data_IF_273835977939
#
_entry.id   IF_273835977939
#
_cell.length_a   1.000
_cell.length_b   1.000
_cell.length_c   1.000
_cell.angle_alpha   90.00
_cell.angle_beta   90.00
_cell.angle_gamma   90.00
#
_symmetry.space_group_name_H-M   'P 1'
#
loop_
_entity.id
_entity.type
_entity.pdbx_description
1 polymer ?
#
# COMPACT_ATOMS: atom_id res chain seq x y z
N UNK A 1 15.90 -11.72 8.24
CA UNK A 1 14.26 -11.29 8.84
C UNK A 1 14.05 -10.85 7.57
N UNK A 2 12.48 -11.15 6.69
CA UNK A 2 11.86 -10.17 6.10
C UNK A 2 11.05 -9.13 6.44
N UNK A 3 11.15 -7.80 6.26
CA UNK A 3 10.56 -7.25 6.84
C UNK A 3 9.27 -7.56 6.20
N UNK A 4 8.26 -6.82 6.68
CA UNK A 4 6.69 -6.63 6.70
C UNK A 4 6.37 -5.24 6.48
N UNK A 5 5.79 -5.16 4.86
CA UNK A 5 5.70 -3.66 4.65
C UNK A 5 3.83 -3.13 5.22
N UNK A 6 3.93 -1.79 5.38
CA UNK A 6 3.09 -1.10 5.92
C UNK A 6 2.52 0.38 4.79
N UNK A 7 1.21 0.47 4.96
CA UNK A 7 0.66 2.00 4.64
C UNK A 7 0.09 2.48 6.19
N UNK A 8 0.62 3.78 6.49
CA UNK A 8 0.39 4.24 7.24
C UNK A 8 -0.43 5.65 6.79
N UNK A 9 -1.73 6.46 7.59
CA UNK A 9 -2.43 7.56 7.38
C UNK A 9 -1.69 8.23 8.27
N UNK A 10 -0.97 9.53 7.69
CA UNK A 10 -0.66 10.50 8.78
C UNK A 10 -1.30 12.04 8.02
N UNK A 11 -1.57 13.17 8.52
CA UNK A 11 -1.81 14.32 8.68
C UNK A 11 -0.63 15.07 7.47
N UNK A 12 -1.05 16.01 6.56
CA UNK A 12 -0.29 16.87 5.73
C UNK A 12 0.70 17.79 6.60
N UNK A 13 -0.22 18.41 7.90
CA UNK A 13 0.26 19.60 8.47
C UNK A 13 1.16 19.34 9.72
N UNK A 14 1.51 18.08 9.54
CA UNK A 14 2.44 17.25 10.78
C UNK A 14 3.20 16.93 9.59
N UNK A 15 3.51 16.58 8.38
CA UNK A 15 4.00 16.10 7.44
C UNK A 15 5.13 17.34 7.36
N UNK A 16 4.11 18.30 7.00
CA UNK A 16 5.26 19.31 6.50
C UNK A 16 5.77 20.32 7.58
N UNK A 17 5.49 20.16 9.21
CA UNK A 17 5.89 20.24 10.17
C UNK A 17 7.48 19.60 10.34
N UNK A 18 7.36 18.33 10.14
CA UNK A 18 8.70 17.27 10.69
C UNK A 18 9.90 17.09 9.81
N UNK A 19 9.26 17.03 8.07
CA UNK A 19 10.36 16.82 7.06
C UNK A 19 11.39 17.23 6.85
N UNK A 20 11.63 18.85 7.73
CA UNK A 20 12.30 19.90 7.59
C UNK A 20 13.77 19.76 8.92
N UNK A 21 12.92 19.15 10.19
CA UNK A 21 13.58 18.54 11.38
C UNK A 21 14.84 17.91 11.68
N UNK A 22 15.73 18.56 12.07
CA UNK A 22 16.93 17.50 12.41
C UNK A 22 16.24 16.61 13.67
N UNK A 23 17.25 15.63 13.95
CA UNK A 23 16.93 14.33 15.07
C UNK A 23 16.97 15.15 16.01
N UNK A 24 17.46 15.86 16.37
CA UNK A 24 17.58 16.99 18.01
C UNK A 24 16.01 17.08 17.97
N UNK A 25 15.66 17.84 17.06
CA UNK A 25 14.11 18.88 16.96
C UNK A 25 13.28 17.61 17.06
N UNK A 26 13.22 16.85 16.61
CA UNK A 26 12.47 15.77 16.13
C UNK A 26 12.37 14.92 17.95
N UNK A 27 13.70 14.87 17.96
CA UNK A 27 13.38 14.08 19.76
C UNK A 27 12.76 14.82 20.52
N UNK A 28 12.71 16.00 20.56
CA UNK A 28 12.21 17.26 21.41
C UNK A 28 11.04 17.04 21.55
N UNK A 29 10.33 17.01 20.08
CA UNK A 29 8.64 17.49 19.40
C UNK A 29 7.92 16.25 20.16
N UNK A 30 8.61 15.15 19.80
CA UNK A 30 8.06 13.97 20.90
C UNK A 30 8.56 13.34 21.95
N UNK A 31 8.73 14.20 23.01
CA UNK A 31 8.59 14.40 24.48
C UNK A 31 9.33 13.10 24.90
N UNK A 32 10.14 12.53 24.48
CA UNK A 32 11.20 11.35 24.53
C UNK A 32 11.84 11.35 25.82
N UNK A 33 11.54 11.13 26.73
CA UNK A 33 11.96 10.85 28.54
C UNK A 33 12.27 9.66 28.84
N UNK A 34 13.54 9.15 28.89
CA UNK A 34 13.77 7.88 29.41
C UNK A 34 15.32 7.69 29.44
N UNK A 35 15.17 6.06 29.72
CA UNK A 35 17.06 5.67 29.41
C UNK A 35 16.95 5.23 28.10
N UNK A 36 16.04 5.55 27.34
CA UNK A 36 15.78 5.15 25.87
C UNK A 36 15.82 6.16 25.03
N UNK A 37 15.92 7.23 25.32
CA UNK A 37 15.33 8.64 24.36
C UNK A 37 15.71 8.49 23.10
N UNK A 38 15.67 7.90 22.19
CA UNK A 38 16.09 8.25 20.91
C UNK A 38 14.88 7.90 20.02
N UNK A 39 14.37 9.15 19.39
CA UNK A 39 13.05 9.11 17.85
C UNK A 39 13.80 7.87 17.07
N UNK A 40 12.10 7.16 17.13
CA UNK A 40 12.01 6.22 15.48
C UNK A 40 10.66 6.36 15.00
N UNK A 41 10.73 5.82 14.00
CA UNK A 41 9.27 6.08 13.26
C UNK A 41 8.04 5.72 13.88
N UNK A 42 7.96 4.97 14.94
CA UNK A 42 6.85 4.43 15.49
C UNK A 42 5.93 5.59 16.65
N UNK A 43 6.93 6.77 16.78
CA UNK A 43 6.40 8.21 17.89
C UNK A 43 5.55 8.43 17.12
N UNK A 44 5.97 8.38 15.60
CA UNK A 44 4.85 9.32 15.23
C UNK A 44 2.96 9.25 15.03
N UNK A 45 2.52 10.39 14.80
CA UNK A 45 1.54 9.65 15.96
C UNK A 45 0.51 9.71 14.02
N UNK A 46 0.51 8.24 13.23
CA UNK A 46 -0.27 8.08 12.30
C UNK A 46 -1.18 6.87 12.39
N UNK A 47 -2.16 6.29 11.52
CA UNK A 47 -2.97 5.63 11.67
C UNK A 47 -2.56 3.99 10.63
N UNK A 48 -1.78 2.76 11.20
CA UNK A 48 -2.23 1.70 10.57
C UNK A 48 -3.07 1.61 9.51
N UNK A 49 -2.98 1.32 8.19
CA UNK A 49 -4.33 1.18 7.41
C UNK A 49 -4.47 -0.24 6.41
N UNK A 50 -3.21 -0.17 6.34
CA UNK A 50 -2.75 -1.75 5.56
C UNK A 50 -1.26 -2.20 6.20
N UNK A 51 -1.36 -3.61 5.76
CA UNK A 51 -0.46 -4.67 5.88
C UNK A 51 -0.36 -5.47 5.18
N UNK A 52 0.76 -6.15 3.87
CA UNK A 52 1.50 -6.30 3.29
C UNK A 52 1.66 -7.51 3.42
N UNK A 53 2.36 -7.40 4.62
CA UNK A 53 3.12 -9.12 4.92
C UNK A 53 4.27 -8.58 4.18
N UNK A 54 4.59 -9.87 3.90
CA UNK A 54 6.78 -9.79 3.09
C UNK A 54 6.55 -9.71 1.99
N UNK A 55 7.20 -8.97 1.31
CA UNK A 55 7.21 -8.36 -0.25
C UNK A 55 8.33 -8.44 -0.88
N UNK A 56 9.63 -9.38 -0.08
CA UNK A 56 10.65 -9.32 -0.42
C UNK A 56 11.18 -10.60 -1.73
N UNK A 57 10.26 -11.02 -2.16
CA UNK A 57 9.74 -12.26 -3.48
C UNK A 57 9.61 -11.39 -4.93
N UNK A 58 9.11 -10.23 -4.35
CA UNK A 58 8.61 -9.45 -5.72
C UNK A 58 8.55 -7.81 -5.74
N UNK A 59 8.33 -7.33 -6.62
CA UNK A 59 8.79 -6.31 -6.97
C UNK A 59 7.50 -4.86 -6.61
N UNK A 60 6.55 -5.60 -5.51
CA UNK A 60 5.86 -4.89 -5.21
C UNK A 60 6.15 -3.59 -3.79
N UNK A 61 6.73 -3.25 -3.36
CA UNK A 61 7.78 -2.47 -1.85
C UNK A 61 8.38 -1.50 -3.47
N UNK A 62 9.19 -1.93 -4.45
CA UNK A 62 9.90 -0.84 -5.28
C UNK A 62 8.79 0.13 -6.04
N UNK A 63 8.04 -0.91 -6.49
CA UNK A 63 7.05 -0.21 -7.30
C UNK A 63 6.09 0.95 -6.44
N UNK A 64 5.64 0.21 -4.94
CA UNK A 64 5.06 1.72 -4.33
C UNK A 64 5.87 2.69 -4.02
N UNK A 65 7.46 2.23 -3.39
CA UNK A 65 8.50 3.18 -2.88
C UNK A 65 8.66 4.28 -4.57
N UNK A 66 8.18 4.07 -5.53
CA UNK A 66 8.74 4.44 -6.90
C UNK A 66 7.64 5.72 -7.41
N UNK A 67 6.43 5.77 -6.29
CA UNK A 67 5.57 6.49 -6.30
C UNK A 67 5.64 8.23 -5.22
N UNK A 68 6.38 8.14 -4.38
CA UNK A 68 6.78 8.27 -3.60
C UNK A 68 8.43 9.46 -2.96
N UNK A 69 7.93 9.87 -2.16
CA UNK A 69 9.36 10.72 -2.01
C UNK A 69 9.94 10.31 -0.40
N UNK A 70 11.05 10.02 0.18
CA UNK A 70 11.62 10.11 1.48
C UNK A 70 10.48 11.19 2.04
N UNK A 71 10.01 10.65 3.09
CA UNK A 71 9.74 11.55 4.61
C UNK A 71 10.35 12.93 4.81
N UNK A 72 11.54 12.43 4.86
CA UNK A 72 12.82 13.50 5.54
C UNK A 72 13.85 14.16 4.81
N UNK A 73 14.11 15.54 4.53
CA UNK A 73 14.89 16.40 3.72
C UNK A 73 16.24 16.16 4.07
N UNK A 74 16.67 16.38 5.56
CA UNK A 74 18.01 16.03 5.63
C UNK A 74 18.49 14.63 5.77
N UNK A 75 19.41 14.41 5.25
CA UNK A 75 20.65 13.17 5.28
C UNK A 75 20.75 12.82 6.21
N UNK A 76 21.20 13.46 7.46
CA UNK A 76 21.76 12.76 9.03
C UNK A 76 20.22 12.22 9.44
N UNK A 77 18.79 12.64 9.03
CA UNK A 77 17.73 12.02 10.02
C UNK A 77 17.69 10.50 9.07
N UNK A 78 17.86 10.58 7.29
CA UNK A 78 17.52 9.55 6.73
C UNK A 78 18.54 8.48 7.07
N UNK A 79 20.00 8.97 7.51
CA UNK A 79 21.56 7.82 8.08
C UNK A 79 20.79 7.27 9.20
N UNK A 80 20.23 7.63 10.44
CA UNK A 80 19.68 7.58 11.50
C UNK A 80 18.91 6.42 11.53
N UNK A 81 17.87 6.08 10.29
CA UNK A 81 17.02 5.52 10.06
C UNK A 81 16.54 4.73 8.86
N UNK A 82 17.84 4.52 8.46
CA UNK A 82 18.31 4.22 7.66
C UNK A 82 17.93 3.10 7.08
N UNK A 83 17.28 1.71 8.05
CA UNK A 83 16.73 0.63 8.12
C UNK A 83 15.41 0.81 8.14
N UNK A 84 14.65 1.84 8.27
CA UNK A 84 13.09 2.30 7.90
C UNK A 84 12.82 3.66 7.79
N UNK A 85 13.05 4.20 6.72
CA UNK A 85 12.59 5.05 6.27
C UNK A 85 11.92 5.49 5.47
N UNK A 86 11.13 5.98 6.01
CA UNK A 86 9.22 6.58 5.52
C UNK A 86 9.00 7.03 4.50
N UNK A 87 8.47 6.75 3.33
CA UNK A 87 8.38 7.42 2.11
C UNK A 87 6.79 8.35 1.88
N UNK A 88 6.42 8.86 2.17
CA UNK A 88 5.28 9.74 1.33
C UNK A 88 4.72 9.04 0.14
N UNK A 89 4.01 8.14 0.04
CA UNK A 89 3.53 7.66 -1.41
C UNK A 89 1.97 8.13 -1.76
N UNK A 90 1.25 8.49 -0.75
CA UNK A 90 0.05 9.46 -0.59
C UNK A 90 -0.86 8.97 -1.72
N UNK A 91 -1.69 9.15 -2.62
CA UNK A 91 -3.15 8.23 -3.20
C UNK A 91 -2.29 7.44 -4.61
N UNK A 92 -1.20 8.04 -4.91
CA UNK A 92 -1.03 7.41 -5.97
C UNK A 92 0.02 6.16 -5.32
N UNK A 93 0.94 6.21 -4.34
CA UNK A 93 1.36 4.85 -3.97
C UNK A 93 -0.14 3.84 -3.48
N UNK A 94 -1.06 3.98 -3.47
CA UNK A 94 -2.55 3.53 -3.08
C UNK A 94 -3.35 2.86 -4.25
N UNK A 95 -3.13 3.93 -5.33
CA UNK A 95 -3.56 3.62 -6.30
C UNK A 95 -2.94 2.26 -7.40
N UNK A 96 -0.89 2.66 -7.08
CA UNK A 96 -0.20 1.60 -7.41
C UNK A 96 -0.39 -0.15 -6.60
N UNK A 97 -0.56 0.20 -5.30
CA UNK A 97 -0.69 -1.01 -4.24
C UNK A 97 -2.18 -1.76 -5.06
N UNK A 98 -3.35 -0.77 -5.67
CA UNK A 98 -4.03 -1.74 -5.95
C UNK A 98 -4.51 -2.37 -7.45
N UNK A 99 -3.34 -1.81 -8.43
CA UNK A 99 -3.27 -2.16 -9.56
C UNK A 99 -2.10 -3.26 -9.43
N UNK A 100 -1.15 -3.40 -8.38
CA UNK A 100 -0.58 -4.50 -8.33
C UNK A 100 -1.39 -5.99 -7.97
N UNK A 101 -2.27 -5.74 -7.10
CA UNK A 101 -3.44 -6.70 -6.59
C UNK A 101 -3.96 -7.62 -7.56
N UNK A 102 -4.32 -6.05 -8.45
CA UNK A 102 -5.64 -6.42 -10.21
C UNK A 102 -4.93 -7.34 -10.38
N UNK A 103 -3.52 -7.03 -10.67
CA UNK A 103 -3.04 -7.82 -11.94
C UNK A 103 -2.12 -9.49 -11.55
N UNK A 104 -1.79 -9.27 -9.83
CA UNK A 104 -1.86 -10.70 -9.30
C UNK A 104 -3.35 -11.72 -9.26
N UNK A 105 -4.23 -10.77 -9.28
CA UNK A 105 -5.68 -12.24 -9.50
C UNK A 105 -5.60 -11.81 -11.44
N UNK A 106 -5.57 -11.28 -12.09
CA UNK A 106 -5.22 -11.55 -13.38
C UNK A 106 -4.38 -12.42 -13.33
N UNK A 107 -3.34 -12.66 -13.29
CA UNK A 107 -2.20 -13.32 -13.66
C UNK A 107 -2.84 -14.95 -12.98
N UNK A 108 -3.38 -14.79 -12.03
CA UNK A 108 -3.67 -16.15 -11.20
C UNK A 108 -4.43 -16.93 -11.51
N UNK A 109 -6.00 -16.23 -12.35
CA UNK A 109 -6.58 -16.78 -13.94
C UNK A 109 -6.03 -17.24 -14.63
N UNK A 110 -4.78 -16.44 -15.33
CA UNK A 110 -4.48 -16.78 -16.53
C UNK A 110 -3.31 -17.77 -16.38
N UNK A 111 -2.71 -18.41 -15.30
CA UNK A 111 -2.52 -19.35 -15.20
C UNK A 111 -2.80 -20.75 -14.56
N UNK A 112 -4.25 -20.54 -14.29
CA UNK A 112 -5.10 -21.15 -14.52
C UNK A 112 -5.23 -21.74 -15.42
N UNK A 113 -5.84 -21.20 -16.56
CA UNK A 113 -5.92 -21.49 -18.06
C UNK A 113 -4.78 -22.24 -18.54
N UNK A 114 -3.52 -21.94 -18.05
CA UNK A 114 -2.19 -22.77 -18.62
C UNK A 114 -2.17 -23.74 -18.13
N UNK A 115 -2.91 -23.78 -16.75
CA UNK A 115 -2.36 -25.39 -16.29
C UNK A 115 -3.72 -26.44 -16.93
N UNK A 116 -4.93 -25.85 -16.92
CA UNK A 116 -5.56 -26.44 -17.41
C UNK A 116 -5.34 -27.33 -19.14
N UNK A 117 -4.52 -26.50 -20.02
CA UNK A 117 -3.95 -27.22 -21.37
C UNK A 117 -3.19 -28.41 -20.85
N UNK A 118 -2.29 -28.76 -19.73
CA UNK A 118 -1.78 -29.50 -19.15
C UNK A 118 -2.70 -30.97 -18.49
N UNK A 119 -3.86 -30.29 -18.16
CA UNK A 119 -4.70 -31.17 -17.60
C UNK A 119 -6.02 -31.52 -18.41
N UNK A 120 -7.44 -32.01 -17.54
CA UNK A 120 -8.77 -32.04 -18.03
C UNK A 120 -9.46 -31.71 -17.35
N UNK A 121 -9.39 -30.19 -16.96
CA UNK A 121 -10.74 -29.65 -16.49
C UNK A 121 -11.89 -29.84 -17.23
N UNK A 122 -13.06 -29.12 -16.84
CA UNK A 122 -14.19 -29.49 -17.23
C UNK A 122 -14.37 -28.50 -17.73
N UNK A 123 -15.12 -28.00 -19.14
CA UNK A 123 -15.81 -27.18 -19.60
C UNK A 123 -16.31 -25.68 -19.00
N UNK A 124 -16.97 -26.66 -17.82
CA UNK A 124 -17.48 -25.18 -16.55
C UNK A 124 -16.75 -24.57 -16.44
N UNK A 125 -15.59 -25.44 -15.72
CA UNK A 125 -14.33 -24.58 -15.01
C UNK A 125 -13.83 -23.50 -15.94
N UNK A 126 -13.13 -24.18 -16.96
CA UNK A 126 -12.57 -23.22 -17.89
C UNK A 126 -13.35 -21.90 -18.24
N UNK A 127 -14.52 -22.14 -18.99
CA UNK A 127 -15.81 -21.54 -18.62
C UNK A 127 -15.94 -20.21 -17.33
N UNK A 128 -15.91 -21.04 -16.42
CA UNK A 128 -16.01 -20.05 -15.22
C UNK A 128 -14.45 -19.17 -15.13
N UNK A 129 -13.62 -19.67 -15.17
CA UNK A 129 -11.97 -18.77 -15.01
C UNK A 129 -11.98 -17.72 -16.12
N UNK A 130 -12.71 -18.10 -17.46
CA UNK A 130 -12.50 -16.98 -18.75
C UNK A 130 -13.57 -15.70 -18.00
N UNK A 131 -14.47 -16.14 -17.47
CA UNK A 131 -15.43 -15.46 -17.23
C UNK A 131 -15.24 -14.31 -16.38
N UNK A 132 -14.43 -14.67 -14.98
CA UNK A 132 -13.71 -14.32 -14.13
C UNK A 132 -12.88 -13.46 -14.48
N UNK A 133 -11.35 -14.06 -15.86
CA UNK A 133 -10.52 -13.27 -15.97
C UNK A 133 -11.15 -12.16 -17.18
N UNK A 134 -12.34 -12.10 -17.61
CA UNK A 134 -12.92 -11.05 -18.57
C UNK A 134 -13.56 -10.29 -17.69
N UNK A 135 -14.11 -10.02 -16.40
CA UNK A 135 -14.42 -9.19 -15.38
C UNK A 135 -13.26 -8.30 -15.02
N UNK A 136 -12.05 -8.55 -14.32
CA UNK A 136 -10.97 -8.62 -14.11
C UNK A 136 -10.96 -7.51 -15.12
N UNK A 137 -10.17 -8.00 -16.48
CA UNK A 137 -9.78 -7.31 -17.36
C UNK A 137 -10.39 -6.39 -17.63
N UNK A 138 -12.31 -5.90 -18.09
CA UNK A 138 -12.77 -4.98 -18.17
C UNK A 138 -12.52 -4.44 -16.76
N UNK A 139 -12.05 -4.20 -15.98
CA UNK A 139 -12.52 -3.22 -14.85
C UNK A 139 -14.04 -3.50 -14.19
N UNK A 140 -14.46 -4.37 -14.63
CA UNK A 140 -16.09 -4.17 -13.36
C UNK A 140 -15.69 -5.10 -12.08
N UNK A 141 -14.85 -5.52 -11.70
CA UNK A 141 -14.64 -6.08 -10.54
C UNK A 141 -14.24 -5.57 -9.46
N UNK A 142 -13.51 -4.06 -9.75
CA UNK A 142 -13.62 -2.76 -9.04
C UNK A 142 -13.66 -1.63 -9.35
N UNK A 143 -14.29 -0.80 -9.04
CA UNK A 143 -14.68 0.75 -8.94
C UNK A 143 -14.08 1.57 -8.35
N UNK A 144 -12.73 2.10 -9.24
CA UNK A 144 -11.79 3.22 -8.37
C UNK A 144 -11.99 4.32 -8.65
N UNK A 145 -13.02 5.34 -8.99
CA UNK A 145 -13.93 6.00 -9.26
C UNK A 145 -14.46 6.67 -7.89
N UNK A 146 -13.61 7.85 -7.08
CA UNK A 146 -13.76 8.24 -6.22
C UNK A 146 -14.88 9.24 -6.10
N UNK A 147 -15.79 9.49 -6.86
CA UNK A 147 -16.73 10.25 -6.85
C UNK A 147 -17.57 9.11 -7.08
N UNK A 148 -17.63 7.86 -7.51
CA UNK A 148 -18.77 6.49 -7.23
C UNK A 148 -18.86 6.12 -5.84
N UNK A 149 -19.65 5.91 -5.14
CA UNK A 149 -19.79 5.57 -3.92
C UNK A 149 -19.65 3.97 -4.02
N UNK A 150 -19.90 3.16 -4.90
CA UNK A 150 -19.91 1.66 -5.08
C UNK A 150 -18.24 1.25 -5.25
N UNK A 151 -18.25 0.14 -4.89
CA UNK A 151 -16.94 -0.69 -4.58
C UNK A 151 -16.72 -1.35 -5.76
N UNK A 152 -17.88 -2.14 -6.35
CA UNK A 152 -17.45 -2.94 -7.03
C UNK A 152 -19.38 -2.94 -7.78
N UNK A 153 -18.92 -3.25 -9.18
CA UNK A 153 -20.28 -3.81 -10.12
C UNK A 153 -20.18 -5.53 -10.10
N UNK A 154 -19.25 -6.23 -9.12
CA UNK A 154 -19.40 -7.00 -9.30
C UNK A 154 -20.08 -7.68 -7.91
N UNK A 155 -20.26 -9.19 -8.17
CA UNK A 155 -21.09 -10.04 -7.09
C UNK A 155 -19.67 -11.06 -6.36
N UNK A 156 -18.41 -11.16 -6.89
CA UNK A 156 -16.88 -11.74 -6.97
C UNK A 156 -15.78 -11.27 -5.84
N UNK A 157 -16.50 -11.44 -4.61
CA UNK A 157 -15.47 -10.63 -3.63
C UNK A 157 -14.12 -11.08 -3.42
N UNK A 158 -13.23 -10.19 -3.23
CA UNK A 158 -11.89 -10.51 -3.22
C UNK A 158 -11.61 -9.37 -1.99
N UNK A 159 -11.43 -10.04 -0.59
CA UNK A 159 -11.53 -8.99 0.22
C UNK A 159 -10.37 -7.84 0.36
N UNK A 160 -9.32 -8.46 0.56
CA UNK A 160 -7.94 -7.49 0.25
C UNK A 160 -7.97 -6.12 -0.52
N UNK A 161 -8.64 -6.33 -1.95
CA UNK A 161 -8.50 -5.14 -2.95
C UNK A 161 -9.88 -4.35 -2.34
N UNK A 162 -10.78 -5.03 -2.27
CA UNK A 162 -12.20 -4.18 -1.69
C UNK A 162 -11.74 -2.95 -0.50
N UNK A 163 -11.01 -3.58 0.13
CA UNK A 163 -10.44 -2.62 1.44
C UNK A 163 -9.45 -1.63 0.98
N UNK A 164 -8.49 -2.06 0.18
CA UNK A 164 -7.61 -1.14 -0.60
C UNK A 164 -8.35 -0.15 -1.62
N UNK A 165 -9.86 -0.17 -1.86
CA UNK A 165 -10.59 0.52 -2.88
C UNK A 165 -11.34 1.24 -1.84
N UNK A 166 -11.73 0.93 -0.55
CA UNK A 166 -12.23 1.60 0.17
C UNK A 166 -11.46 2.24 0.65
N UNK A 167 -10.29 2.38 1.32
CA UNK A 167 -9.84 3.22 1.73
C UNK A 167 -9.28 4.39 0.69
N UNK A 168 -9.15 4.03 -0.59
CA UNK A 168 -8.70 5.12 -1.41
C UNK A 168 -9.89 6.30 -1.83
N UNK A 169 -10.96 5.60 -1.59
CA UNK A 169 -12.81 6.54 -1.45
C UNK A 169 -12.84 7.32 0.02
N UNK A 170 -12.16 6.58 0.75
CA UNK A 170 -11.92 7.37 2.21
C UNK A 170 -11.57 8.18 2.88
N UNK A 171 -10.14 8.04 2.47
CA UNK A 171 -9.30 9.13 2.79
C UNK A 171 -9.45 10.57 2.36
N UNK A 172 -9.35 11.67 3.02
CA UNK A 172 -9.56 12.46 3.08
C UNK A 172 -8.03 13.38 2.22
N UNK A 173 -7.45 13.14 0.89
CA UNK A 173 -6.22 13.59 0.04
C UNK A 173 -6.07 14.87 0.44
N UNK A 174 -7.16 15.56 0.20
CA UNK A 174 -6.45 16.73 0.94
C UNK A 174 -5.38 17.24 2.45
N UNK A 175 -6.11 16.88 3.21
CA UNK A 175 -5.38 17.01 4.31
C UNK A 175 -4.56 15.55 4.79
N UNK A 176 -4.88 14.79 4.49
CA UNK A 176 -4.36 13.29 5.14
C UNK A 176 -3.09 12.88 3.69
N UNK A 177 -2.17 12.06 3.70
CA UNK A 177 -1.26 11.45 3.09
C UNK A 177 -1.37 10.24 3.45
N UNK A 178 -0.34 9.33 2.64
CA UNK A 178 0.05 7.63 3.21
C UNK A 178 1.88 7.82 2.97
N UNK A 179 2.07 7.17 4.20
CA UNK A 179 3.68 6.60 4.36
C UNK A 179 3.84 4.72 4.05
N UNK A 180 4.51 4.66 3.65
CA UNK A 180 5.05 3.29 3.11
C UNK A 180 6.23 3.11 3.68
N UNK A 181 6.15 2.17 4.42
CA UNK A 181 8.05 1.64 5.12
C UNK A 181 7.70 0.26 5.30
N UNK A 182 8.48 -0.51 5.39
CA UNK A 182 8.62 -1.95 6.56
C UNK A 182 9.46 -2.37 7.40
N UNK A 183 9.49 -3.25 8.48
CA UNK A 183 10.21 -2.96 9.90
C UNK A 183 10.31 -4.73 9.98
#
# INVERSE_FOLDING_TARGET
>A
MGYRHYMYKISKELVNEIKSMNYDELSKKFELTGEEGYFYIGNLPKEEIWEFGKLYWDDTADRIYSKGYPLFEKEEVMNELSDYVPYIVGKEGLEEAIEIYKNKVISMYENLLIDDKNGTASVKQEQHIKNNLSEWTRGWALNTDVNDSCLSHSWKYEYSIFELTRLLKTIDFETETILFYGW
#
